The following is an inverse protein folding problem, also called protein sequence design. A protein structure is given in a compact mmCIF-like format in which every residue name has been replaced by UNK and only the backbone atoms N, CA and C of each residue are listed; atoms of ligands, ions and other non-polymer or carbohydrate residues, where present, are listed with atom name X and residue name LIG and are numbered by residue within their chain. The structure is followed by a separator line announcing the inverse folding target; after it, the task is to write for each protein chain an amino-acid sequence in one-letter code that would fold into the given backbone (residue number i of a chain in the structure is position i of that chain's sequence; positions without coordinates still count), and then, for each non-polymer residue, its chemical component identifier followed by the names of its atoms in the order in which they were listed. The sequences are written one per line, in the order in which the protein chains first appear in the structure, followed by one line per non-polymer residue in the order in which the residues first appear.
data_IF_345370203543
#
_entry.id   IF_345370203543
#
_cell.length_a   1.000
_cell.length_b   1.000
_cell.length_c   1.000
_cell.angle_alpha   90.00
_cell.angle_beta   90.00
_cell.angle_gamma   90.00
#
_symmetry.space_group_name_H-M   'P 1'
#
loop_
_entity.id
_entity.type
_entity.pdbx_description
1 polymer ?
#
# COMPACT_ATOMS: atom_id res chain seq x y z
N UNK A 1 -11.58 6.13 2.43
CA UNK A 1 -11.11 6.78 1.25
C UNK A 1 -12.07 5.92 0.41
N UNK A 2 -12.08 4.73 0.28
CA UNK A 2 -12.94 3.56 -0.37
C UNK A 2 -14.61 3.70 -0.14
N UNK A 3 -14.90 4.08 0.92
CA UNK A 3 -16.56 4.19 0.77
C UNK A 3 -16.67 5.82 0.08
N UNK A 4 -15.81 6.47 0.41
CA UNK A 4 -16.25 8.16 -0.24
C UNK A 4 -16.20 7.86 -1.98
N UNK A 5 -14.91 7.03 -2.14
CA UNK A 5 -15.37 6.61 -4.22
C UNK A 5 -16.25 6.11 -4.38
N UNK A 6 -17.10 4.85 -3.88
CA UNK A 6 -17.68 4.41 -4.04
C UNK A 6 -19.01 5.17 -4.14
N UNK A 7 -19.32 6.10 -3.07
CA UNK A 7 -20.38 6.77 -2.92
C UNK A 7 -20.32 8.13 -4.65
N UNK A 8 -18.71 8.88 -4.52
CA UNK A 8 -19.01 9.65 -5.82
C UNK A 8 -19.18 8.74 -6.97
N UNK A 9 -18.90 7.79 -7.20
CA UNK A 9 -19.15 6.77 -8.47
C UNK A 9 -20.56 6.17 -8.52
N UNK A 10 -20.97 6.29 -7.19
CA UNK A 10 -22.68 5.75 -7.60
C UNK A 10 -23.47 6.79 -7.95
N UNK A 11 -23.03 8.15 -7.66
CA UNK A 11 -23.80 9.43 -7.79
C UNK A 11 -23.83 9.66 -9.78
N UNK A 12 -22.87 9.34 -9.76
CA UNK A 12 -22.60 9.53 -12.05
C UNK A 12 -23.53 9.02 -12.92
N UNK A 13 -23.70 9.97 -13.42
CA UNK A 13 -24.83 9.76 -14.37
C UNK A 13 -24.79 8.32 -15.34
N UNK A 14 -23.84 7.80 -15.69
CA UNK A 14 -23.96 6.64 -16.32
C UNK A 14 -24.29 4.92 -15.48
N UNK A 15 -24.02 5.50 -14.50
CA UNK A 15 -24.41 4.89 -13.08
C UNK A 15 -26.61 4.73 -13.13
N UNK A 16 -26.85 6.07 -13.41
CA UNK A 16 -28.02 6.13 -13.33
C UNK A 16 -29.18 5.61 -14.25
N UNK A 17 -28.40 6.12 -15.22
CA UNK A 17 -28.61 5.73 -16.90
C UNK A 17 -28.39 4.08 -16.87
N UNK A 18 -27.93 3.32 -16.14
CA UNK A 18 -27.60 1.81 -16.01
C UNK A 18 -28.99 1.34 -15.44
N UNK A 19 -29.27 1.68 -14.11
CA UNK A 19 -30.24 1.20 -13.75
C UNK A 19 -31.92 1.65 -14.39
N UNK A 20 -32.02 2.90 -14.48
CA UNK A 20 -33.00 3.27 -15.78
C UNK A 20 -33.21 2.33 -16.92
N UNK A 21 -32.62 1.72 -17.16
CA UNK A 21 -32.44 0.65 -18.42
C UNK A 21 -32.44 -0.63 -17.77
N UNK A 22 -32.54 -1.42 -16.27
CA UNK A 22 -33.21 -2.35 -15.67
C UNK A 22 -31.88 -3.03 -15.27
N UNK A 23 -30.66 -2.70 -15.34
CA UNK A 23 -29.26 -3.71 -15.37
C UNK A 23 -29.37 -3.74 -13.83
N UNK A 24 -28.97 -4.94 -13.36
CA UNK A 24 -28.92 -5.64 -12.41
C UNK A 24 -27.69 -4.72 -11.24
N UNK A 25 -28.10 -4.80 -10.04
CA UNK A 25 -27.33 -3.82 -9.27
C UNK A 25 -25.71 -4.62 -9.22
N UNK A 26 -25.73 -6.32 -9.27
CA UNK A 26 -24.54 -6.68 -9.30
C UNK A 26 -23.36 -6.32 -10.56
N UNK A 27 -24.15 -6.08 -11.87
CA UNK A 27 -23.43 -5.79 -13.21
C UNK A 27 -23.08 -4.92 -13.11
N UNK A 28 -23.80 -3.82 -13.04
CA UNK A 28 -23.65 -2.12 -12.50
C UNK A 28 -22.48 -2.27 -11.64
N UNK A 29 -21.91 -3.35 -10.63
CA UNK A 29 -20.52 -3.15 -9.71
C UNK A 29 -19.42 -3.81 -10.36
N UNK A 30 -20.05 -5.06 -10.80
CA UNK A 30 -18.42 -5.62 -11.56
C UNK A 30 -17.96 -5.19 -12.72
N UNK A 31 -19.10 -4.64 -13.41
CA UNK A 31 -18.45 -4.03 -14.74
C UNK A 31 -18.30 -2.40 -14.81
N UNK A 32 -18.80 -1.84 -13.64
CA UNK A 32 -18.60 -0.17 -13.56
C UNK A 32 -18.32 0.17 -12.60
N UNK A 33 -18.70 -0.49 -11.54
CA UNK A 33 -17.69 0.35 -10.07
C UNK A 33 -16.63 -0.34 -9.88
N UNK A 34 -16.32 -1.73 -10.08
CA UNK A 34 -15.04 -2.48 -9.32
C UNK A 34 -13.81 -1.71 -10.35
N UNK A 35 -13.95 -2.21 -11.27
CA UNK A 35 -12.85 -1.33 -12.33
C UNK A 35 -12.31 0.08 -12.04
N UNK A 36 -13.30 1.03 -11.67
CA UNK A 36 -13.12 2.57 -11.31
C UNK A 36 -12.32 2.74 -9.83
N UNK A 37 -12.42 2.01 -8.85
CA UNK A 37 -12.63 1.91 -7.47
C UNK A 37 -11.01 1.12 -7.56
N UNK A 38 -10.99 -0.25 -7.98
CA UNK A 38 -9.60 -1.45 -7.75
C UNK A 38 -8.55 0.27 -7.87
N UNK A 39 -8.32 0.51 -8.77
CA UNK A 39 -7.36 1.29 -9.24
C UNK A 39 -6.61 2.56 -7.83
N UNK A 40 -7.53 3.29 -7.73
CA UNK A 40 -7.24 4.29 -6.54
C UNK A 40 -6.97 3.49 -4.85
N UNK A 41 -7.80 2.42 -4.92
CA UNK A 41 -7.47 1.37 -3.99
C UNK A 41 -6.05 0.29 -3.89
N UNK A 42 -5.98 0.28 -4.63
CA UNK A 42 -4.58 -0.52 -5.18
C UNK A 42 -3.06 0.69 -4.87
N UNK A 43 -3.27 1.87 -5.12
CA UNK A 43 -2.76 2.74 -4.81
C UNK A 43 -2.44 3.19 -3.04
N UNK A 44 -3.54 3.08 -2.65
CA UNK A 44 -3.63 3.53 -1.22
C UNK A 44 -3.52 2.65 -0.27
N UNK A 45 -3.11 1.04 -1.03
CA UNK A 45 -3.12 0.16 -0.45
C UNK A 45 -1.23 -0.05 -0.34
N UNK A 46 -0.20 0.56 -1.43
CA UNK A 46 0.71 0.62 -1.59
C UNK A 46 1.52 1.45 -0.74
N UNK A 47 0.77 2.50 -0.50
CA UNK A 47 1.49 3.74 0.86
C UNK A 47 0.99 3.30 2.31
N UNK A 48 -0.25 2.07 2.12
CA UNK A 48 -0.37 1.99 3.28
C UNK A 48 0.84 0.92 3.57
N UNK A 49 1.09 -0.22 2.71
CA UNK A 49 2.45 -1.24 3.63
C UNK A 49 3.40 -0.49 3.48
N UNK A 50 4.27 0.12 2.59
CA UNK A 50 5.22 1.00 3.07
C UNK A 50 4.66 1.65 4.83
N UNK A 51 3.92 1.98 4.93
CA UNK A 51 3.69 2.74 6.60
C UNK A 51 3.95 1.06 7.46
N UNK A 52 3.16 0.13 7.07
CA UNK A 52 2.83 -0.85 7.74
C UNK A 52 4.04 -1.78 8.04
N UNK A 53 4.89 -1.89 6.62
CA UNK A 53 6.94 -1.83 7.17
C UNK A 53 7.47 -1.25 7.83
N UNK A 54 7.73 0.06 7.49
CA UNK A 54 8.19 0.89 8.98
C UNK A 54 7.71 0.54 10.19
N UNK A 55 6.45 0.37 10.27
CA UNK A 55 5.81 0.40 11.25
C UNK A 55 5.98 -0.52 12.45
N UNK A 56 5.75 -2.18 11.79
CA UNK A 56 6.29 -3.30 12.30
C UNK A 56 7.89 -3.43 12.43
N UNK A 57 8.41 -2.88 11.54
CA UNK A 57 10.27 -2.62 11.31
C UNK A 57 10.81 -1.86 13.40
N UNK A 58 9.86 -0.95 13.31
CA UNK A 58 9.81 -0.32 14.84
C UNK A 58 9.57 -1.11 15.68
N UNK A 59 8.16 -1.64 15.78
CA UNK A 59 8.05 -2.54 16.69
C UNK A 59 8.48 -3.77 17.37
N UNK A 60 9.15 -4.36 16.16
CA UNK A 60 10.21 -5.05 16.09
C UNK A 60 11.71 -4.92 16.73
N UNK A 61 12.11 -3.94 16.42
CA UNK A 61 13.17 -2.82 17.07
C UNK A 61 13.07 -2.74 18.57
N UNK A 62 11.83 -2.02 18.87
CA UNK A 62 11.54 -2.41 20.07
C UNK A 62 11.18 -2.96 21.06
N UNK A 63 11.25 -4.33 20.50
CA UNK A 63 10.89 -4.95 20.96
C UNK A 63 9.55 -5.81 21.05
N UNK A 64 8.60 -5.26 21.26
CA UNK A 64 7.32 -5.27 20.86
C UNK A 64 6.42 -6.31 19.81
N UNK A 65 7.64 -6.50 18.63
CA UNK A 65 6.84 -7.17 17.55
C UNK A 65 7.03 -8.51 17.77
N UNK A 66 7.44 -9.33 17.07
CA UNK A 66 7.57 -10.94 16.77
C UNK A 66 8.26 -12.02 17.97
N UNK A 67 8.02 -12.67 18.70
CA UNK A 67 8.64 -13.78 19.41
C UNK A 67 9.94 -13.21 18.36
N UNK A 68 11.01 -13.89 19.56
CA UNK A 68 12.51 -13.90 19.77
C UNK A 68 13.06 -14.47 18.57
N UNK A 69 12.27 -16.14 18.39
CA UNK A 69 12.65 -16.82 17.57
C UNK A 69 12.41 -16.70 16.13
N UNK A 70 11.46 -15.38 16.04
CA UNK A 70 11.29 -15.08 14.32
C UNK A 70 12.43 -13.97 13.92
N UNK A 71 12.94 -14.62 12.65
CA UNK A 71 13.95 -12.95 12.36
C UNK A 71 13.50 -12.32 11.39
N UNK A 72 13.01 -11.27 12.20
CA UNK A 72 12.63 -9.50 11.74
C UNK A 72 13.96 -9.16 11.56
N UNK A 73 13.85 -8.21 10.35
CA UNK A 73 14.80 -7.22 10.27
C UNK A 73 14.76 -5.83 11.34
N UNK A 74 13.39 -5.45 11.69
CA UNK A 74 13.75 -4.86 12.89
C UNK A 74 14.55 -5.15 14.55
N UNK A 75 13.93 -6.83 14.28
CA UNK A 75 14.85 -7.02 15.32
C UNK A 75 16.81 -7.63 15.00
N UNK A 76 16.67 -8.07 14.02
CA UNK A 76 17.97 -7.90 13.27
C UNK A 76 19.01 -6.52 13.90
N UNK A 77 18.61 -5.50 13.52
CA UNK A 77 18.75 -4.39 13.44
C UNK A 77 19.03 -3.89 15.56
N UNK A 78 18.30 -4.44 16.26
CA UNK A 78 18.18 -4.08 17.80
C UNK A 78 19.03 -5.27 18.21
N UNK A 79 19.21 -6.46 17.57
CA UNK A 79 20.38 -7.04 17.85
C UNK A 79 22.08 -6.64 17.84
N UNK A 80 22.15 -5.98 16.60
CA UNK A 80 23.15 -5.46 16.10
C UNK A 80 23.64 -4.42 16.72
N UNK A 81 22.85 -3.19 17.37
CA UNK A 81 23.04 -2.02 17.55
C UNK A 81 24.10 -1.89 18.82
N UNK A 82 24.54 -2.56 19.78
CA UNK A 82 25.07 -3.39 21.04
C UNK A 82 26.66 -2.95 20.26
N UNK A 83 26.67 -3.72 19.32
CA UNK A 83 27.45 -4.05 18.79
C UNK A 83 28.15 -3.85 17.34
N UNK A 84 27.29 -2.47 17.31
CA UNK A 84 27.86 -1.36 16.20
C UNK A 84 29.28 -1.13 16.44
N UNK A 85 29.81 -0.79 17.08
CA UNK A 85 31.42 -0.30 16.96
C UNK A 85 32.26 -1.40 16.06
N UNK A 86 31.75 -2.40 16.27
CA UNK A 86 32.57 -3.65 16.23
C UNK A 86 32.14 -4.10 14.91
N UNK A 87 30.49 -4.40 14.60
CA UNK A 87 30.49 -5.20 13.90
C UNK A 87 29.31 -4.08 12.51
N UNK A 88 29.47 -3.00 11.79
CA UNK A 88 28.67 -1.73 11.72
C UNK A 88 27.54 -1.95 10.36
N UNK A 89 28.41 -3.70 9.72
CA UNK A 89 27.51 -4.65 8.63
C UNK A 89 26.75 -5.28 9.16
N UNK A 90 26.15 -5.48 10.49
CA UNK A 90 24.92 -5.98 11.13
C UNK A 90 24.04 -5.06 11.20
N UNK A 91 24.12 -3.54 11.48
CA UNK A 91 23.55 -2.89 11.23
C UNK A 91 23.03 -2.02 9.69
N UNK A 92 24.30 -2.16 9.16
CA UNK A 92 23.54 -1.60 7.84
C UNK A 92 22.80 -2.69 6.30
N UNK A 93 23.23 -3.91 7.05
CA UNK A 93 21.96 -4.99 6.21
C UNK A 93 20.73 -4.93 6.28
N UNK A 94 20.45 -4.80 7.53
CA UNK A 94 18.94 -4.47 7.72
C UNK A 94 18.31 -3.72 7.08
N UNK A 95 19.06 -2.65 7.75
CA UNK A 95 19.02 -0.90 7.33
C UNK A 95 18.35 -0.83 5.83
N UNK A 96 19.26 -1.26 5.28
CA UNK A 96 19.27 -1.02 3.68
C UNK A 96 17.84 -1.32 2.77
N UNK A 97 18.07 -3.28 3.86
CA UNK A 97 16.55 -3.69 2.85
C UNK A 97 15.94 -3.45 3.73
N UNK A 98 15.16 -2.80 4.47
CA UNK A 98 14.19 -1.89 4.65
C UNK A 98 13.95 -0.68 3.98
N UNK A 99 15.12 0.41 3.95
CA UNK A 99 14.85 1.28 2.86
C UNK A 99 14.30 1.21 1.58
N UNK A 100 15.14 0.06 1.08
CA UNK A 100 15.06 -0.68 -0.28
C UNK A 100 13.87 -0.92 -0.69
N UNK A 101 13.08 -1.90 0.52
CA UNK A 101 11.60 -2.23 0.20
C UNK A 101 11.00 -1.12 0.48
N UNK A 102 11.04 -0.24 1.31
CA UNK A 102 10.16 0.97 1.31
C UNK A 102 10.20 2.04 0.25
N UNK A 103 11.15 2.10 -0.40
CA UNK A 103 11.27 2.93 -1.70
C UNK A 103 10.84 2.19 -3.17
N UNK A 104 11.02 0.56 -2.86
CA UNK A 104 10.33 0.02 -3.61
C UNK A 104 8.59 0.16 -3.84
N UNK A 105 8.50 -0.29 -3.03
CA UNK A 105 7.10 -0.27 -2.54
C UNK A 105 6.27 1.43 -2.77
N UNK A 106 7.64 2.17 -2.21
CA UNK A 106 6.63 4.03 -2.48
C UNK A 106 6.75 3.70 -4.17
N UNK A 107 7.64 3.62 -5.00
CA UNK A 107 7.86 3.94 -6.58
C UNK A 107 6.60 2.99 -7.09
N UNK A 108 6.67 1.75 -6.54
CA UNK A 108 5.47 0.96 -7.23
C UNK A 108 4.42 1.57 -7.27
N UNK A 109 3.81 2.61 -6.01
CA UNK A 109 3.34 3.23 -5.54
C UNK A 109 2.35 4.35 -6.13
N UNK A 110 3.71 5.03 -6.45
CA UNK A 110 3.48 6.23 -7.36
C UNK A 110 3.68 5.80 -8.57
N UNK A 111 4.22 4.80 -9.66
CA UNK A 111 4.08 4.59 -10.87
C UNK A 111 2.37 3.95 -11.25
N UNK A 112 1.92 3.07 -10.00
CA UNK A 112 0.84 2.61 -10.58
C UNK A 112 -0.41 3.99 -10.61
N UNK A 113 -0.30 4.76 -9.68
CA UNK A 113 -0.66 6.16 -9.68
C UNK A 113 -0.31 7.16 -10.77
N UNK A 114 0.35 6.88 -11.25
CA UNK A 114 0.48 8.08 -12.50
C UNK A 114 -0.13 6.81 -13.38
N UNK A 115 -0.16 5.37 -13.52
CA UNK A 115 -0.80 5.02 -15.03
C UNK A 115 -2.28 4.99 -14.57
N UNK A 116 -2.52 5.22 -13.26
CA UNK A 116 -3.68 5.44 -12.94
C UNK A 116 -4.45 7.04 -13.20
N UNK A 117 -3.48 7.89 -13.15
CA UNK A 117 -4.19 9.52 -12.97
C UNK A 117 -5.38 9.48 -14.35
N UNK A 118 -5.96 9.84 -14.41
CA UNK A 118 -7.12 10.02 -15.62
C UNK A 118 -6.42 11.32 -16.50
N UNK A 119 -5.72 12.23 -16.08
CA UNK A 119 -5.62 13.16 -16.63
C UNK A 119 -5.02 13.19 -17.56
N UNK A 120 -4.04 11.85 -17.73
CA UNK A 120 -2.94 12.10 -18.95
C UNK A 120 -3.91 11.47 -20.09
N UNK A 121 -4.76 10.73 -19.94
CA UNK A 121 -5.80 10.40 -21.23
C UNK A 121 -6.53 11.54 -21.88
N UNK A 122 -6.25 12.38 -21.72
CA UNK A 122 -7.18 13.91 -22.02
C UNK A 122 -6.89 14.53 -23.22
N UNK A 123 -6.60 13.82 -24.65
CA UNK A 123 -6.39 14.83 -25.51
C UNK A 123 -6.40 13.88 -26.78
#
# INVERSE_FOLDING_TARGET
IVRGEILALKEREFILAARSIGTSSGAIIRRHLLPNVVSPIMVSATLGLAVAIITESALSFLGVGFPSDFPTWGKMLADAVPRMEQYPERVLLPGIAISLTVLGVNYLGDGLRDALDPRIRGR
#
